data_IF_911793324125
#
_entry.id   IF_911793324125
#
_cell.length_a   1.000
_cell.length_b   1.000
_cell.length_c   1.000
_cell.angle_alpha   90.00
_cell.angle_beta   90.00
_cell.angle_gamma   90.00
#
_symmetry.space_group_name_H-M   'P 1'
#
loop_
_entity.id
_entity.type
_entity.pdbx_description
1 polymer ?
#
# COMPACT_ATOMS: atom_id res chain seq x y z
N UNK A 1 19.41 -12.12 -60.28
CA UNK A 1 18.02 -12.49 -61.15
C UNK A 1 17.15 -12.25 -59.99
N UNK A 2 16.53 -11.06 -59.71
CA UNK A 2 16.16 -9.44 -60.96
C UNK A 2 15.59 -8.19 -59.95
N UNK A 3 16.34 -7.32 -60.08
CA UNK A 3 15.93 -6.44 -58.88
C UNK A 3 14.57 -5.63 -59.37
N UNK A 4 13.86 -5.02 -59.08
CA UNK A 4 13.15 -4.20 -58.86
C UNK A 4 13.28 -2.73 -57.93
N UNK A 5 13.42 -1.61 -57.91
CA UNK A 5 12.98 -0.30 -57.18
C UNK A 5 12.27 0.23 -57.81
N UNK A 6 11.38 1.20 -56.94
CA UNK A 6 10.53 2.05 -57.15
C UNK A 6 10.15 3.39 -56.66
N UNK A 7 10.83 4.01 -57.47
CA UNK A 7 10.96 5.58 -56.59
C UNK A 7 9.50 6.36 -56.76
N UNK A 8 9.65 7.30 -56.07
CA UNK A 8 9.27 8.62 -56.72
C UNK A 8 7.45 8.98 -55.90
N UNK A 9 6.92 10.18 -55.88
CA UNK A 9 7.36 11.41 -56.22
C UNK A 9 6.88 12.63 -54.94
N UNK A 10 7.32 13.53 -55.26
CA UNK A 10 6.99 14.58 -54.44
C UNK A 10 6.05 15.39 -55.32
N UNK A 11 4.75 16.22 -54.33
CA UNK A 11 4.13 17.29 -55.24
C UNK A 11 4.06 18.17 -54.00
N UNK A 12 4.39 19.53 -54.08
CA UNK A 12 4.53 20.67 -53.62
C UNK A 12 3.29 21.41 -54.15
N UNK A 13 2.69 21.95 -53.44
CA UNK A 13 1.41 23.20 -53.89
C UNK A 13 1.72 24.37 -52.99
N UNK A 14 2.28 25.24 -53.99
CA UNK A 14 2.08 26.61 -53.11
C UNK A 14 1.39 27.61 -53.72
N UNK A 15 0.21 27.63 -53.04
CA UNK A 15 -0.91 29.15 -53.28
C UNK A 15 -0.13 30.65 -52.45
N UNK A 16 -0.46 31.58 -52.98
CA UNK A 16 0.16 32.95 -52.30
C UNK A 16 -1.35 33.53 -52.49
N UNK A 17 -1.12 34.58 -51.71
CA UNK A 17 -1.90 35.95 -51.08
C UNK A 17 -2.97 36.02 -51.63
N UNK A 18 -3.78 36.97 -50.88
CA UNK A 18 -4.55 37.82 -50.69
C UNK A 18 -4.87 38.88 -49.82
N UNK A 19 -4.46 40.22 -49.55
CA UNK A 19 -4.32 41.39 -48.58
C UNK A 19 -5.91 41.49 -49.18
N UNK A 20 -6.59 41.92 -48.14
CA UNK A 20 -8.01 42.69 -47.94
C UNK A 20 -8.26 43.95 -46.89
N UNK A 21 -8.13 44.81 -46.90
CA UNK A 21 -7.64 46.08 -45.59
C UNK A 21 -9.22 46.09 -45.63
N UNK A 22 -10.65 46.34 -44.15
CA UNK A 22 -10.72 47.85 -43.57
C UNK A 22 -11.62 47.60 -42.64
N UNK A 23 -11.29 48.14 -41.29
CA UNK A 23 -12.21 48.85 -40.78
C UNK A 23 -12.27 48.15 -39.19
N UNK A 24 -12.54 48.81 -38.23
CA UNK A 24 -12.72 48.86 -36.91
C UNK A 24 -14.15 48.89 -36.70
N UNK A 25 -14.36 47.78 -35.45
CA UNK A 25 -15.35 48.29 -34.45
C UNK A 25 -14.94 47.55 -33.30
N UNK A 26 -14.94 48.56 -32.60
CA UNK A 26 -14.45 48.23 -31.14
C UNK A 26 -16.17 47.51 -30.47
N UNK A 27 -15.45 46.51 -30.21
CA UNK A 27 -15.70 45.43 -28.94
C UNK A 27 -15.37 45.07 -27.94
N UNK A 28 -15.47 46.18 -26.57
CA UNK A 28 -14.79 45.91 -24.92
C UNK A 28 -16.04 44.53 -24.92
N UNK A 29 -15.10 42.77 -25.22
CA UNK A 29 -15.08 41.52 -24.72
C UNK A 29 -14.95 41.64 -23.62
N UNK A 30 -14.60 41.42 -22.20
CA UNK A 30 -13.94 41.40 -21.47
C UNK A 30 -13.58 39.75 -20.79
N UNK A 31 -12.53 39.07 -21.71
CA UNK A 31 -12.87 37.94 -21.10
C UNK A 31 -11.97 37.89 -19.96
N UNK A 32 -12.92 37.28 -19.11
CA UNK A 32 -12.30 37.06 -17.50
C UNK A 32 -11.61 35.74 -18.17
N UNK A 33 -10.62 35.54 -18.43
CA UNK A 33 -9.79 34.66 -17.79
C UNK A 33 -10.49 33.66 -16.81
N UNK A 34 -11.26 32.58 -16.98
CA UNK A 34 -11.74 31.54 -15.67
C UNK A 34 -10.48 30.80 -16.24
N UNK A 35 -9.36 31.27 -15.72
CA UNK A 35 -7.91 29.89 -15.32
C UNK A 35 -8.68 29.14 -14.15
N UNK A 36 -9.17 27.54 -14.19
CA UNK A 36 -9.18 27.00 -13.24
C UNK A 36 -8.10 27.25 -12.20
N UNK A 37 -8.64 27.37 -10.93
CA UNK A 37 -7.21 27.45 -9.88
C UNK A 37 -6.40 26.59 -9.93
N UNK A 38 -5.00 26.70 -10.44
CA UNK A 38 -3.98 25.98 -10.77
C UNK A 38 -3.98 24.76 -9.11
N UNK A 39 -3.97 23.76 -9.66
CA UNK A 39 -4.29 22.42 -8.36
C UNK A 39 -3.08 23.02 -7.36
N UNK A 40 -2.95 23.10 -6.22
CA UNK A 40 -1.98 23.24 -5.12
C UNK A 40 -1.21 21.82 -5.07
N UNK A 41 0.11 22.44 -5.55
CA UNK A 41 0.76 21.63 -5.47
C UNK A 41 1.86 20.71 -4.36
N UNK A 42 2.02 19.57 -4.48
CA UNK A 42 2.43 18.75 -3.30
C UNK A 42 3.76 19.47 -2.79
N UNK A 43 4.49 19.63 -1.74
CA UNK A 43 5.55 20.14 -1.11
C UNK A 43 6.39 19.01 0.01
N UNK A 44 6.18 17.82 -0.57
CA UNK A 44 6.35 16.68 0.50
C UNK A 44 7.60 17.03 1.07
N UNK A 45 7.61 17.47 2.67
CA UNK A 45 8.83 17.17 3.49
C UNK A 45 8.95 15.86 4.25
N UNK A 46 10.18 15.56 4.89
CA UNK A 46 10.08 14.84 6.36
C UNK A 46 9.63 16.24 6.99
N UNK A 47 8.67 15.35 8.29
CA UNK A 47 8.12 15.73 9.14
C UNK A 47 8.40 15.39 10.47
N UNK A 48 8.32 15.62 11.89
CA UNK A 48 8.77 15.09 12.85
C UNK A 48 6.97 14.04 13.09
N UNK A 49 7.53 13.05 13.97
CA UNK A 49 5.88 12.66 14.43
C UNK A 49 5.30 13.32 14.99
N UNK A 50 3.81 13.19 14.88
CA UNK A 50 2.86 14.26 15.25
C UNK A 50 2.50 13.83 16.58
N UNK A 51 2.34 15.27 18.11
CA UNK A 51 2.02 15.06 18.57
C UNK A 51 0.82 14.03 18.91
N UNK A 52 -0.35 13.89 18.41
CA UNK A 52 -1.38 12.81 18.44
C UNK A 52 -0.31 11.48 19.05
N UNK A 53 0.24 11.21 17.98
CA UNK A 53 0.80 10.03 18.00
C UNK A 53 2.04 9.52 18.93
N UNK A 54 2.95 10.87 19.67
CA UNK A 54 3.79 10.94 20.70
C UNK A 54 2.61 10.89 22.03
N UNK A 55 1.61 11.57 22.04
CA UNK A 55 0.43 11.34 22.90
C UNK A 55 0.39 9.77 23.24
N UNK A 56 -0.49 9.36 22.33
CA UNK A 56 -0.55 7.70 22.53
C UNK A 56 0.37 6.95 22.43
N UNK A 57 1.69 7.37 22.11
CA UNK A 57 2.68 6.36 22.61
C UNK A 57 2.90 6.60 24.33
N UNK A 58 2.57 7.88 24.80
CA UNK A 58 3.09 8.36 26.38
C UNK A 58 1.95 7.01 27.07
N UNK A 59 0.70 6.88 26.72
CA UNK A 59 -0.33 6.90 26.96
C UNK A 59 -0.40 5.21 27.47
N UNK A 60 0.51 4.53 26.55
CA UNK A 60 0.85 3.05 26.47
C UNK A 60 1.72 2.49 27.44
N UNK A 61 2.53 3.58 27.85
CA UNK A 61 3.40 3.32 28.80
C UNK A 61 4.66 1.99 28.56
N UNK A 62 4.60 0.89 29.17
CA UNK A 62 5.25 -0.19 28.99
C UNK A 62 4.71 -1.11 27.76
N UNK A 63 4.01 -0.99 27.51
CA UNK A 63 3.08 -1.34 26.09
C UNK A 63 3.62 -0.89 24.68
N UNK A 64 4.33 0.22 24.93
CA UNK A 64 5.05 0.53 23.77
C UNK A 64 6.51 0.08 23.40
N UNK A 65 7.17 -0.75 24.22
CA UNK A 65 8.38 -0.96 24.23
C UNK A 65 8.03 -2.66 24.12
N UNK A 66 6.83 -3.30 23.72
CA UNK A 66 6.27 -4.87 23.62
C UNK A 66 7.32 -5.28 22.36
N UNK A 67 7.65 -6.60 22.25
CA UNK A 67 8.55 -6.91 21.47
C UNK A 67 7.40 -8.65 20.91
N UNK A 68 6.23 -8.35 20.51
CA UNK A 68 5.17 -9.45 20.03
C UNK A 68 6.08 -10.30 18.84
N UNK A 69 6.10 -11.60 19.04
CA UNK A 69 6.22 -12.32 17.84
C UNK A 69 5.34 -13.27 17.09
N UNK A 70 4.48 -13.49 15.73
CA UNK A 70 3.43 -13.73 15.37
C UNK A 70 4.21 -15.08 14.55
N UNK A 71 3.08 -15.84 14.50
CA UNK A 71 2.72 -17.08 13.85
C UNK A 71 1.75 -17.62 12.96
N UNK A 72 1.75 -17.84 11.38
CA UNK A 72 0.67 -18.20 10.42
C UNK A 72 0.95 -19.68 10.45
N UNK A 73 -0.67 -20.03 11.85
CA UNK A 73 -0.63 -21.56 11.41
C UNK A 73 -1.33 -22.13 10.64
N UNK A 74 -2.56 -21.72 9.99
CA UNK A 74 -3.01 -21.70 8.95
C UNK A 74 -2.85 -20.54 8.02
N UNK A 75 -2.59 -21.03 6.74
CA UNK A 75 -2.80 -21.84 5.93
C UNK A 75 -1.53 -22.35 6.22
N UNK A 76 -0.60 -23.74 5.86
CA UNK A 76 0.94 -24.00 6.27
C UNK A 76 1.38 -24.08 5.25
N UNK A 77 2.53 -23.80 5.39
CA UNK A 77 3.47 -23.44 4.12
C UNK A 77 3.49 -24.12 3.38
N UNK A 78 3.89 -23.42 1.93
CA UNK A 78 3.70 -24.72 0.92
C UNK A 78 2.51 -25.88 0.57
N UNK A 79 1.52 -25.52 1.14
CA UNK A 79 0.05 -26.45 1.54
C UNK A 79 -0.67 -26.13 0.22
N UNK A 80 -1.46 -26.97 -0.18
CA UNK A 80 -2.64 -26.80 -1.45
C UNK A 80 -3.96 -26.66 -0.93
N UNK A 81 -4.66 -26.29 -1.01
CA UNK A 81 -6.35 -25.52 -0.36
C UNK A 81 -6.83 -25.80 -2.08
N UNK A 82 -7.84 -26.59 -1.49
CA UNK A 82 -9.28 -26.87 -2.58
C UNK A 82 -10.69 -26.35 -2.66
N UNK A 83 -10.25 -24.85 -1.49
CA UNK A 83 -11.12 -23.94 -1.65
C UNK A 83 -11.05 -22.49 -1.64
N UNK A 84 -11.72 -21.72 -3.09
CA UNK A 84 -11.78 -20.48 -2.62
C UNK A 84 -12.10 -19.85 -1.07
N UNK A 85 -12.13 -20.12 -0.41
CA UNK A 85 -12.06 -19.66 1.02
C UNK A 85 -10.88 -20.39 2.15
N UNK A 86 -9.93 -19.70 2.37
CA UNK A 86 -8.86 -20.04 2.96
C UNK A 86 -8.98 -19.62 4.51
N UNK A 87 -9.07 -20.08 5.09
CA UNK A 87 -8.94 -19.99 6.68
C UNK A 87 -7.48 -19.80 6.90
N UNK A 88 -7.56 -19.00 7.95
CA UNK A 88 -6.13 -17.87 8.47
C UNK A 88 -6.32 -18.43 10.01
N UNK A 89 -5.61 -18.82 10.38
CA UNK A 89 -5.27 -18.89 11.80
C UNK A 89 -4.03 -18.06 12.43
N UNK A 90 -3.97 -17.95 13.18
CA UNK A 90 -2.55 -16.70 13.73
C UNK A 90 -2.56 -16.78 15.66
N UNK A 91 -1.07 -17.15 15.63
CA UNK A 91 -0.71 -16.89 17.15
C UNK A 91 0.36 -15.83 17.71
N UNK A 92 0.07 -15.29 18.22
CA UNK A 92 0.81 -14.03 19.20
C UNK A 92 1.55 -14.59 20.18
N UNK A 93 2.86 -14.74 20.42
CA UNK A 93 3.56 -14.45 21.49
C UNK A 93 4.90 -13.55 21.95
N UNK A 94 5.55 -14.00 22.65
CA UNK A 94 6.92 -13.13 22.66
C UNK A 94 6.81 -12.23 24.04
N UNK A 95 7.24 -10.83 24.79
CA UNK A 95 7.02 -10.41 25.56
C UNK A 95 6.30 -9.21 24.88
N UNK A 96 4.69 -9.66 25.56
CA UNK A 96 4.14 -8.48 25.30
C UNK A 96 3.55 -7.37 25.87
N UNK A 97 4.06 -7.41 27.18
CA UNK A 97 3.36 -6.38 28.36
C UNK A 97 2.22 -6.03 27.93
N UNK A 98 1.52 -6.71 27.69
CA UNK A 98 0.13 -6.39 27.75
C UNK A 98 -1.05 -6.03 26.15
N UNK A 99 0.08 -5.94 25.07
CA UNK A 99 -0.26 -6.09 23.46
C UNK A 99 -1.33 -7.38 23.37
N UNK A 100 -2.40 -6.63 23.31
CA UNK A 100 -3.47 -7.80 22.72
C UNK A 100 -4.16 -6.85 21.32
N UNK A 101 -4.01 -7.67 20.07
CA UNK A 101 -4.91 -6.65 18.94
C UNK A 101 -6.85 -7.17 19.69
N UNK A 102 -7.08 -5.84 19.11
CA UNK A 102 -8.71 -5.17 19.71
C UNK A 102 -9.22 -4.02 19.62
N UNK A 103 -10.12 -3.97 18.98
CA UNK A 103 -10.45 -2.78 18.44
C UNK A 103 -11.67 -2.20 19.53
N UNK A 104 -10.80 -0.83 19.75
CA UNK A 104 -11.63 0.40 20.92
C UNK A 104 -13.13 0.53 20.15
N UNK A 105 -13.96 0.18 20.70
CA UNK A 105 -15.64 0.50 20.52
C UNK A 105 -15.83 1.87 19.60
N UNK A 106 -15.55 2.77 20.45
CA UNK A 106 -15.86 4.22 20.66
C UNK A 106 -14.33 5.04 19.45
N UNK A 107 -13.71 5.05 19.47
CA UNK A 107 -12.52 5.43 18.32
C UNK A 107 -12.23 4.59 16.94
N UNK A 108 -12.44 3.19 17.26
CA UNK A 108 -12.16 2.33 15.91
C UNK A 108 -10.73 2.17 16.14
N UNK A 109 -9.87 2.19 17.02
CA UNK A 109 -8.69 2.12 16.25
C UNK A 109 -8.14 1.13 17.74
N UNK A 110 -6.81 0.71 17.63
CA UNK A 110 -6.58 -0.40 18.91
C UNK A 110 -5.28 -1.49 17.65
N UNK A 111 -4.61 -2.17 18.62
CA UNK A 111 -3.20 -2.32 18.39
C UNK A 111 -4.16 -3.72 17.36
N UNK A 112 -3.65 -4.49 16.47
CA UNK A 112 -3.86 -4.88 15.43
C UNK A 112 -3.36 -5.91 14.43
N UNK A 113 -3.32 -6.90 13.70
CA UNK A 113 -2.46 -7.38 12.62
C UNK A 113 -2.40 -7.01 11.33
N UNK A 114 -1.84 -6.70 10.75
CA UNK A 114 -1.88 -6.23 9.36
C UNK A 114 -1.83 -8.10 8.49
N UNK A 115 -2.74 -7.47 8.01
CA UNK A 115 -2.71 -9.31 6.97
C UNK A 115 -2.42 -8.76 5.89
N UNK A 116 -1.74 -9.50 4.65
CA UNK A 116 -1.53 -9.13 3.16
C UNK A 116 -1.19 -10.28 2.64
N UNK A 117 -3.10 -10.23 1.65
CA UNK A 117 -2.24 -11.45 0.70
C UNK A 117 -1.62 -10.79 -0.55
N UNK A 118 -0.78 -11.88 -0.98
CA UNK A 118 0.37 -11.37 -2.24
C UNK A 118 0.69 -9.95 -2.34
N UNK A 119 0.93 -9.39 -2.98
CA UNK A 119 1.50 -7.95 -2.73
C UNK A 119 -0.07 -6.87 -2.69
N UNK A 120 -1.05 -6.89 -1.99
CA UNK A 120 -2.48 -6.30 -2.05
C UNK A 120 -2.09 -5.34 -0.75
N UNK A 121 -2.68 -4.59 -0.33
CA UNK A 121 -3.06 -3.34 0.06
C UNK A 121 -3.10 -4.51 1.65
N UNK A 122 -2.68 -4.05 2.73
CA UNK A 122 -3.00 -5.22 4.03
C UNK A 122 -4.57 -5.03 4.39
N UNK A 123 -5.12 -6.04 4.90
CA UNK A 123 -6.31 -5.74 6.53
C UNK A 123 -5.63 -5.84 7.54
N UNK A 124 -6.54 -4.75 8.28
CA UNK A 124 -6.56 -4.93 10.29
C UNK A 124 -7.14 -5.83 10.62
N UNK A 125 -6.48 -6.88 10.79
CA UNK A 125 -7.14 -7.90 12.22
C UNK A 125 -7.05 -7.69 13.69
N UNK A 126 -8.94 -7.26 14.53
CA UNK A 126 -7.99 -7.35 15.31
C UNK A 126 -8.34 -8.63 16.44
N UNK A 127 -9.30 -9.42 16.33
CA UNK A 127 -9.39 -10.42 16.77
C UNK A 127 -8.70 -11.89 16.67
N UNK A 128 -7.87 -12.06 17.27
CA UNK A 128 -6.98 -13.48 17.17
C UNK A 128 -7.87 -14.56 18.42
N UNK A 129 -9.12 -14.46 18.73
CA UNK A 129 -9.44 -15.02 19.42
C UNK A 129 -10.18 -16.74 18.48
N UNK A 130 -10.24 -16.28 17.43
CA UNK A 130 -11.02 -16.91 16.17
C UNK A 130 -9.87 -17.02 14.85
N UNK A 131 -10.48 -17.97 14.20
CA UNK A 131 -9.70 -18.03 13.04
C UNK A 131 -10.56 -17.03 12.13
N UNK A 132 -9.80 -16.40 11.05
CA UNK A 132 -10.48 -15.69 9.81
C UNK A 132 -10.60 -16.33 8.31
N UNK A 133 -10.99 -15.86 8.08
CA UNK A 133 -11.25 -16.41 5.93
C UNK A 133 -10.62 -15.36 4.93
N UNK A 134 -10.06 -15.72 4.38
CA UNK A 134 -10.06 -14.61 2.96
C UNK A 134 -10.83 -15.89 1.86
N UNK A 135 -12.19 -15.00 1.40
CA UNK A 135 -13.28 -15.35 0.64
C UNK A 135 -12.71 -15.15 -0.98
N UNK A 136 -13.12 -16.05 -1.81
CA UNK A 136 -13.05 -15.55 -3.22
C UNK A 136 -11.12 -15.51 -3.69
N UNK A 137 -10.19 -16.29 -3.18
CA UNK A 137 -9.32 -16.93 -3.39
C UNK A 137 -9.18 -17.08 -4.65
N UNK A 138 -8.36 -16.79 -5.85
CA UNK A 138 -8.46 -17.71 -7.20
C UNK A 138 -7.54 -18.59 -6.87
N UNK A 139 -7.77 -19.55 -8.14
CA UNK A 139 -6.39 -20.38 -8.18
C UNK A 139 -5.41 -20.04 -8.18
N UNK A 140 -4.20 -20.40 -8.25
CA UNK A 140 -2.57 -19.76 -8.14
C UNK A 140 -2.00 -20.06 -6.72
N UNK A 141 -0.65 -19.74 -6.55
CA UNK A 141 0.13 -19.67 -5.50
C UNK A 141 -0.05 -18.06 -5.33
N UNK A 142 -0.26 -18.23 -3.89
CA UNK A 142 -0.60 -16.91 -2.97
C UNK A 142 0.95 -16.80 -1.53
N UNK A 143 1.08 -15.73 -1.49
CA UNK A 143 1.88 -15.31 -0.33
C UNK A 143 0.83 -14.63 0.81
N UNK A 144 0.66 -15.03 1.99
CA UNK A 144 0.51 -14.58 3.17
C UNK A 144 1.60 -13.87 3.93
N UNK A 145 1.66 -12.32 4.35
CA UNK A 145 2.60 -11.99 5.35
C UNK A 145 1.72 -11.07 6.85
N UNK A 146 2.19 -11.33 7.43
CA UNK A 146 1.85 -10.53 9.07
C UNK A 146 2.37 -10.42 9.54
N UNK A 147 2.20 -9.06 10.29
CA UNK A 147 3.23 -8.48 11.11
C UNK A 147 2.14 -7.95 12.20
N UNK A 148 2.39 -7.22 13.51
CA UNK A 148 1.85 -6.80 14.21
C UNK A 148 1.75 -5.24 14.28
N UNK A 149 0.97 -4.57 14.33
CA UNK A 149 0.88 -3.12 14.39
C UNK A 149 0.21 -2.34 15.87
N UNK A 150 0.76 -1.40 15.88
CA UNK A 150 0.46 -0.66 17.06
C UNK A 150 -0.98 -0.06 16.39
N UNK A 151 -1.69 0.81 17.21
CA UNK A 151 -2.81 1.82 17.34
C UNK A 151 -2.84 2.73 15.67
N UNK A 152 -1.69 3.49 15.45
CA UNK A 152 -1.22 4.15 14.58
C UNK A 152 -1.09 3.60 13.47
N UNK A 153 -0.83 2.38 13.22
CA UNK A 153 -0.37 1.29 12.36
C UNK A 153 1.26 1.69 12.08
N UNK A 154 1.77 2.03 13.00
CA UNK A 154 3.02 1.58 12.59
C UNK A 154 3.42 -0.04 13.54
N UNK A 155 4.25 -0.11 12.54
CA UNK A 155 4.56 -1.51 12.33
C UNK A 155 6.11 -2.14 14.12
N UNK A 156 5.37 -3.30 14.57
CA UNK A 156 6.64 -3.44 15.33
C UNK A 156 7.67 -4.31 14.33
N UNK A 157 9.18 -3.61 14.66
CA UNK A 157 9.88 -4.33 14.31
C UNK A 157 11.22 -4.84 14.86
N UNK A 158 10.76 -5.44 15.92
CA UNK A 158 11.54 -6.53 16.33
C UNK A 158 11.86 -8.05 15.74
N UNK A 159 12.01 -8.71 15.89
CA UNK A 159 12.93 -10.22 15.56
C UNK A 159 11.24 -10.96 15.70
N UNK A 160 11.38 -12.08 15.14
CA UNK A 160 9.99 -12.57 14.97
C UNK A 160 8.58 -11.97 14.81
N UNK A 161 8.29 -10.54 14.38
CA UNK A 161 7.39 -9.86 14.47
C UNK A 161 7.14 -10.11 12.91
N UNK A 162 7.37 -10.52 12.08
CA UNK A 162 6.86 -10.87 11.14
C UNK A 162 6.75 -12.28 10.18
N UNK A 163 5.92 -12.67 9.93
CA UNK A 163 5.71 -14.24 9.20
C UNK A 163 5.38 -14.29 7.80
N UNK A 164 6.10 -15.04 6.74
CA UNK A 164 5.67 -14.96 5.53
C UNK A 164 5.41 -16.70 5.25
N UNK A 165 4.53 -17.16 4.55
CA UNK A 165 4.27 -18.13 4.24
C UNK A 165 3.67 -18.20 2.67
N UNK A 166 3.94 -18.89 1.71
CA UNK A 166 3.70 -19.24 0.44
C UNK A 166 2.42 -20.70 0.66
N UNK A 167 1.47 -20.31 -0.52
CA UNK A 167 0.32 -21.88 -0.50
C UNK A 167 -0.20 -21.07 -2.04
N UNK A 168 -1.00 -22.83 -1.76
CA UNK A 168 -1.71 -22.92 -3.63
C UNK A 168 -2.78 -23.04 -2.96
N UNK A 169 -3.89 -22.34 -4.01
CA UNK A 169 -5.11 -22.65 -4.61
C UNK A 169 -5.10 -23.21 -5.84
N UNK A 170 -5.99 -24.62 -5.76
CA UNK A 170 -6.53 -25.10 -6.95
C UNK A 170 -7.77 -25.83 -7.12
N UNK A 171 -8.24 -26.05 -7.88
CA UNK A 171 -9.53 -26.20 -8.17
C UNK A 171 -10.78 -25.44 -7.13
N UNK A 172 -9.99 -24.34 -6.35
CA UNK A 172 -11.04 -23.64 -5.35
C UNK A 172 -12.28 -22.78 -5.78
N UNK A 173 -12.54 -22.53 -7.04
CA UNK A 173 -13.76 -21.58 -7.81
C UNK A 173 -13.85 -20.46 -7.53
N UNK A 174 -12.27 -19.95 -7.18
CA UNK A 174 -12.62 -18.03 -7.41
C UNK A 174 -12.89 -17.80 -8.30
N UNK A 175 -13.65 -16.28 -8.36
CA UNK A 175 -14.01 -15.58 -9.41
C UNK A 175 -13.23 -14.76 -9.41
N UNK A 176 -12.44 -14.92 -10.43
CA UNK A 176 -11.17 -13.51 -10.89
C UNK A 176 -11.56 -11.84 -11.06
N UNK A 177 -13.28 -11.79 -11.39
CA UNK A 177 -13.57 -10.73 -11.31
C UNK A 177 -14.02 -10.09 -10.21
N UNK A 178 -14.04 -10.56 -9.23
CA UNK A 178 -14.76 -10.63 -7.90
C UNK A 178 -13.42 -10.01 -7.18
N UNK A 179 -13.49 -9.03 -5.94
CA UNK A 179 -12.66 -8.94 -5.05
C UNK A 179 -12.26 -10.35 -4.10
N UNK A 180 -11.24 -10.52 -3.62
CA UNK A 180 -11.25 -11.36 -2.16
C UNK A 180 -11.72 -10.31 -0.94
N UNK A 181 -12.22 -11.37 -0.59
CA UNK A 181 -13.07 -10.13 1.20
C UNK A 181 -11.99 -10.98 1.90
N UNK A 182 -12.56 -10.21 3.54
CA UNK A 182 -12.05 -11.30 4.60
C UNK A 182 -12.84 -11.29 5.22
N UNK A 183 -13.50 -12.52 5.95
CA UNK A 183 -14.48 -12.44 7.18
C UNK A 183 -13.58 -12.05 8.37
N UNK A 184 -13.76 -10.01 8.58
CA UNK A 184 -13.02 -9.97 10.13
C UNK A 184 -14.13 -10.10 10.66
N UNK A 185 -13.57 -10.97 11.86
CA UNK A 185 -14.73 -10.93 12.90
C UNK A 185 -15.05 -9.45 13.92
N UNK A 186 -14.97 -8.78 13.06
CA UNK A 186 -14.98 -7.53 13.79
C UNK A 186 -16.54 -6.62 12.81
N UNK A 187 -16.96 -8.08 12.14
CA UNK A 187 -18.30 -7.31 11.95
C UNK A 187 -19.28 -8.53 12.42
N UNK A 188 -19.96 -8.53 13.39
CA UNK A 188 -21.46 -9.11 13.60
C UNK A 188 -22.24 -9.02 12.53
N UNK A 189 -22.00 -9.50 11.38
CA UNK A 189 -22.81 -10.23 10.68
C UNK A 189 -23.22 -11.16 10.51
N UNK A 190 -24.46 -11.08 10.71
CA UNK A 190 -25.07 -12.39 10.51
C UNK A 190 -25.12 -13.44 9.40
N UNK A 191 -24.26 -14.69 9.89
CA UNK A 191 -23.41 -15.72 8.77
C UNK A 191 -24.88 -15.90 7.54
N UNK A 192 -25.49 -15.53 6.95
CA UNK A 192 -26.69 -15.54 6.36
C UNK A 192 -27.34 -14.61 5.66
N UNK A 193 -26.64 -13.31 5.53
CA UNK A 193 -27.05 -12.27 4.28
C UNK A 193 -26.03 -12.72 2.99
N UNK A 194 -26.07 -12.47 1.92
CA UNK A 194 -25.82 -12.04 0.87
C UNK A 194 -25.51 -10.94 0.81
N UNK A 195 -25.32 -9.90 1.91
CA UNK A 195 -25.49 -8.29 1.92
C UNK A 195 -23.98 -8.39 2.24
N UNK A 196 -23.49 -7.40 0.82
CA UNK A 196 -21.94 -6.75 0.92
C UNK A 196 -21.46 -6.47 2.16
N UNK A 197 -20.42 -7.33 2.60
CA UNK A 197 -19.89 -6.77 3.71
C UNK A 197 -19.12 -5.03 3.72
N UNK A 198 -20.01 -4.19 4.50
CA UNK A 198 -19.46 -2.97 4.54
C UNK A 198 -18.07 -3.29 4.86
N UNK A 199 -17.19 -2.07 3.62
CA UNK A 199 -15.98 -2.69 4.23
C UNK A 199 -15.47 -1.43 5.32
N UNK A 200 -14.61 -2.20 6.27
CA UNK A 200 -14.26 -1.32 7.33
C UNK A 200 -13.54 -0.05 7.24
N UNK A 201 -13.18 1.11 7.95
CA UNK A 201 -12.71 2.34 7.52
C UNK A 201 -11.28 1.99 7.06
N UNK A 202 -10.49 1.32 7.16
CA UNK A 202 -9.58 0.59 6.95
C UNK A 202 -9.30 -0.34 5.61
N UNK A 203 -10.39 -0.78 5.41
CA UNK A 203 -10.47 -2.10 4.63
C UNK A 203 -11.38 -1.71 3.63
N UNK A 204 -10.42 -1.94 2.46
CA UNK A 204 -11.00 -2.10 1.20
C UNK A 204 -11.31 -3.71 0.45
N UNK A 205 -11.72 -3.99 0.12
CA UNK A 205 -11.62 -5.43 -0.47
C UNK A 205 -10.19 -5.48 -1.59
N UNK A 206 -9.72 -6.67 -1.19
CA UNK A 206 -8.45 -6.85 -2.05
C UNK A 206 -8.52 -7.30 -3.19
N UNK A 207 -8.26 -6.83 -4.37
CA UNK A 207 -8.47 -7.14 -5.40
C UNK A 207 -7.77 -8.22 -5.75
N UNK A 208 -8.45 -9.24 -6.50
CA UNK A 208 -8.31 -10.24 -6.79
C UNK A 208 -6.46 -10.36 -7.62
N UNK A 209 -5.98 -11.40 -7.16
CA UNK A 209 -4.47 -11.43 -7.61
C UNK A 209 -3.61 -12.94 -6.64
N UNK A 210 -2.56 -13.09 -7.39
CA UNK A 210 -1.46 -14.46 -7.48
C UNK A 210 0.17 -13.93 -6.78
N UNK A 211 0.33 -14.85 -6.14
CA UNK A 211 1.55 -14.38 -6.12
C UNK A 211 2.31 -14.14 -7.10
N UNK A 212 3.76 -13.71 -7.68
CA UNK A 212 4.46 -13.10 -8.35
C UNK A 212 6.02 -14.14 -8.21
N UNK A 213 5.97 -15.08 -7.70
CA UNK A 213 7.26 -16.28 -6.98
C UNK A 213 8.04 -15.16 -6.42
N UNK A 214 7.67 -14.79 -5.40
CA UNK A 214 8.27 -14.43 -3.86
C UNK A 214 8.88 -14.83 -3.28
N UNK A 215 10.41 -14.92 -3.24
CA UNK A 215 11.34 -15.93 -2.58
C UNK A 215 12.00 -15.34 -1.45
N UNK A 216 11.37 -16.14 -0.23
CA UNK A 216 11.23 -15.74 1.17
C UNK A 216 12.72 -16.02 1.75
N UNK A 217 14.00 -15.96 1.07
CA UNK A 217 14.74 -15.76 1.74
C UNK A 217 16.01 -14.78 1.15
N UNK A 218 15.27 -14.19 -0.14
CA UNK A 218 15.61 -12.60 -0.77
C UNK A 218 15.17 -11.43 0.46
N UNK A 219 16.39 -10.86 0.27
CA UNK A 219 15.54 -8.97 0.91
C UNK A 219 14.49 -8.91 0.10
N UNK A 220 13.14 -8.17 0.94
CA UNK A 220 12.12 -8.06 0.73
C UNK A 220 11.50 -7.10 1.49
N UNK A 221 10.69 -6.27 0.71
CA UNK A 221 10.14 -4.88 1.29
C UNK A 221 8.72 -5.39 1.24
N UNK A 222 8.52 -5.03 2.68
CA UNK A 222 6.78 -5.10 2.60
C UNK A 222 6.18 -3.52 3.06
N UNK A 223 5.48 -3.04 1.96
CA UNK A 223 4.33 -1.79 1.94
C UNK A 223 3.53 -2.11 2.67
N UNK A 224 3.42 -1.21 4.05
CA UNK A 224 2.40 -0.96 5.20
C UNK A 224 1.81 0.40 5.00
N UNK A 225 2.52 1.30 4.88
CA UNK A 225 1.81 2.82 4.71
C UNK A 225 2.67 3.38 3.80
N UNK A 226 1.79 4.69 3.23
CA UNK A 226 0.30 5.04 3.09
C UNK A 226 -0.43 4.14 2.84
N UNK A 227 -2.10 3.78 3.46
CA UNK A 227 -3.34 3.51 2.87
C UNK A 227 -4.32 4.27 2.81
N UNK A 228 -5.53 3.75 2.00
CA UNK A 228 -6.62 4.44 2.06
C UNK A 228 -6.86 6.49 2.13
N UNK A 229 -7.83 6.63 2.71
CA UNK A 229 -8.28 7.96 3.22
C UNK A 229 -7.12 8.86 4.20
N UNK A 230 -7.12 9.93 3.85
CA UNK A 230 -6.49 11.25 5.16
C UNK A 230 -6.83 11.89 5.09
N UNK A 231 -7.63 12.51 6.17
CA UNK A 231 -8.65 13.69 6.59
C UNK A 231 -8.29 14.80 7.42
N UNK A 232 -8.59 15.94 7.53
CA UNK A 232 -8.19 16.88 8.62
C UNK A 232 -6.72 16.81 9.48
N UNK A 233 -6.64 16.70 10.27
CA UNK A 233 -5.00 16.64 10.55
C UNK A 233 -4.41 15.72 10.74
N UNK A 234 -4.80 14.17 10.41
CA UNK A 234 -4.07 13.28 9.83
C UNK A 234 -4.11 13.27 8.46
N UNK A 235 -4.22 14.10 7.46
CA UNK A 235 -3.91 14.70 5.77
C UNK A 235 -2.52 15.65 6.41
N UNK A 236 -2.27 16.21 6.93
CA UNK A 236 -1.23 16.89 7.64
C UNK A 236 -0.33 16.48 7.26
N UNK A 237 0.22 15.00 8.16
CA UNK A 237 1.61 14.17 8.26
C UNK A 237 0.65 13.08 8.16
N UNK A 238 1.80 12.32 6.88
CA UNK A 238 0.88 10.89 6.12
C UNK A 238 2.38 10.44 6.89
N UNK A 239 1.96 9.47 7.58
CA UNK A 239 3.37 7.90 7.88
C UNK A 239 3.57 7.15 6.36
N UNK A 240 4.72 7.22 6.30
CA UNK A 240 5.42 5.78 5.32
C UNK A 240 5.87 4.55 6.74
N UNK A 241 5.36 3.49 6.27
CA UNK A 241 6.00 2.39 7.50
C UNK A 241 5.82 1.27 6.74
N UNK A 242 6.69 0.05 6.63
CA UNK A 242 7.13 -0.63 5.70
C UNK A 242 7.57 -1.56 6.69
N UNK A 243 7.85 -3.09 6.26
CA UNK A 243 8.96 -3.91 7.24
C UNK A 243 9.95 -4.22 6.16
N UNK A 244 10.65 -5.07 6.55
CA UNK A 244 12.35 -5.58 6.09
C UNK A 244 12.24 -6.88 6.65
N UNK A 245 12.11 -7.95 5.38
CA UNK A 245 12.66 -9.13 5.66
C UNK A 245 14.23 -9.36 5.11
N UNK A 246 15.45 -10.04 5.72
CA UNK A 246 16.46 -10.73 5.09
C UNK A 246 17.08 -9.63 4.19
N UNK A 247 16.71 -8.13 5.28
CA UNK A 247 17.81 -6.57 4.54
C UNK A 247 18.21 -5.61 5.51
N UNK A 248 19.23 -5.05 5.65
CA UNK A 248 18.83 -3.74 6.41
C UNK A 248 19.51 -2.39 5.69
N UNK A 249 18.99 -1.38 6.44
CA UNK A 249 19.20 -0.40 5.55
C UNK A 249 20.59 0.36 6.19
N UNK A 250 21.11 1.16 5.16
CA UNK A 250 22.57 1.82 5.36
C UNK A 250 22.83 2.51 6.45
N UNK A 251 22.22 3.21 6.87
CA UNK A 251 22.07 3.61 8.59
C UNK A 251 21.40 2.85 9.37
N UNK A 252 21.59 1.70 9.19
CA UNK A 252 21.28 0.56 10.54
C UNK A 252 22.57 -0.71 10.03
N UNK A 253 23.70 -0.11 9.57
CA UNK A 253 25.02 -0.50 9.23
C UNK A 253 24.82 -1.94 7.92
N UNK A 254 23.87 -1.79 6.98
CA UNK A 254 23.32 -2.50 5.68
C UNK A 254 24.04 -1.86 4.52
N UNK A 255 23.48 -2.24 3.44
CA UNK A 255 23.86 -2.08 2.57
C UNK A 255 23.16 -1.77 1.60
N UNK A 256 21.38 -1.67 1.69
CA UNK A 256 20.23 -1.38 1.10
C UNK A 256 19.59 -0.15 1.36
N UNK A 257 18.73 0.46 0.90
CA UNK A 257 17.88 1.79 1.16
C UNK A 257 16.43 1.85 0.20
N UNK A 258 15.50 2.27 1.23
CA UNK A 258 14.29 2.39 1.07
C UNK A 258 14.05 3.67 -0.03
N UNK A 259 14.32 3.82 -1.61
CA UNK A 259 13.65 4.58 -2.35
C UNK A 259 12.33 5.11 -1.95
N UNK A 260 11.43 6.48 -1.90
CA UNK A 260 10.07 6.40 -2.05
C UNK A 260 10.50 7.73 -2.78
N UNK A 261 8.35 7.78 -4.03
CA UNK A 261 8.50 8.97 -4.96
C UNK A 261 7.21 8.94 -4.30
N UNK A 262 6.55 10.55 -4.36
CA UNK A 262 5.16 11.16 -4.82
C UNK A 262 4.66 11.42 -5.81
N UNK A 263 3.17 10.63 -6.84
CA UNK A 263 3.02 10.90 -7.89
C UNK A 263 4.17 10.98 -8.80
N UNK A 264 4.93 10.08 -9.14
CA UNK A 264 6.48 10.11 -9.89
C UNK A 264 7.01 11.35 -9.50
N UNK A 265 7.15 12.15 -8.83
CA UNK A 265 8.02 13.29 -8.63
C UNK A 265 9.61 12.57 -8.29
N UNK A 266 10.15 13.66 -7.86
CA UNK A 266 11.50 13.28 -7.60
C UNK A 266 12.12 12.13 -5.99
N UNK A 267 12.64 11.18 -6.38
CA UNK A 267 12.88 10.32 -5.36
C UNK A 267 13.74 10.58 -4.33
N UNK A 268 13.53 10.19 -3.33
CA UNK A 268 13.91 10.44 -1.66
C UNK A 268 13.96 8.99 -1.16
N UNK A 269 15.31 9.02 -0.47
CA UNK A 269 15.92 7.63 0.20
C UNK A 269 15.32 7.72 2.27
N UNK A 270 14.93 6.53 2.41
CA UNK A 270 15.39 6.22 3.91
C UNK A 270 16.40 5.07 4.54
N UNK A 271 17.22 5.73 5.20
CA UNK A 271 18.47 4.94 5.50
C UNK A 271 18.10 4.06 6.61
N UNK A 272 16.97 4.55 7.79
CA UNK A 272 17.26 3.66 8.85
C UNK A 272 15.76 2.75 8.56
N UNK A 273 15.71 1.78 9.22
CA UNK A 273 14.17 1.37 9.45
C UNK A 273 13.42 1.60 10.38
N UNK A 274 12.59 2.58 10.53
CA UNK A 274 11.83 3.42 11.05
C UNK A 274 10.48 4.11 10.06
N UNK A 275 9.62 4.45 10.49
CA UNK A 275 8.74 5.21 10.07
C UNK A 275 8.93 6.38 9.64
N UNK A 276 8.73 7.21 8.80
CA UNK A 276 8.94 9.03 8.71
C UNK A 276 7.81 9.33 8.46
N UNK A 277 7.58 10.93 8.79
CA UNK A 277 6.02 11.41 8.47
C UNK A 277 6.30 12.59 7.42
N UNK A 278 5.57 11.99 6.56
CA UNK A 278 5.60 13.22 5.30
C UNK A 278 4.51 14.35 5.40
N UNK A 279 4.81 15.86 5.10
CA UNK A 279 3.99 16.98 5.38
C UNK A 279 3.73 17.82 3.73
N UNK A 280 2.79 18.62 3.98
CA UNK A 280 3.42 18.98 2.40
C UNK A 280 1.72 19.02 1.36
N UNK A 281 0.79 18.00 1.76
CA UNK A 281 0.56 17.08 1.20
C UNK A 281 -1.17 18.36 0.36
N UNK A 282 -1.01 18.28 -0.57
CA UNK A 282 -2.14 19.18 -1.22
C UNK A 282 -2.96 17.83 -1.29
N UNK A 283 -4.57 18.54 -1.32
CA UNK A 283 -5.69 18.29 -2.05
C UNK A 283 -6.32 17.01 -2.85
N UNK A 284 -6.49 15.63 -3.06
CA UNK A 284 -6.83 14.85 -4.17
C UNK A 284 -5.98 13.60 -4.41
N UNK A 285 -6.24 12.44 -5.06
CA UNK A 285 -5.35 11.26 -5.33
C UNK A 285 -4.21 11.87 -5.45
N UNK A 286 -3.48 10.65 -4.33
CA UNK A 286 -1.88 10.55 -4.84
C UNK A 286 -1.10 8.95 -5.12
N UNK A 287 -0.18 9.04 -5.29
CA UNK A 287 0.44 7.90 -5.61
C UNK A 287 1.77 7.72 -4.97
N UNK A 288 1.95 6.71 -4.10
CA UNK A 288 3.20 6.87 -2.85
C UNK A 288 4.15 5.51 -3.38
N UNK A 289 5.11 5.27 -4.23
CA UNK A 289 5.67 4.27 -4.46
C UNK A 289 6.77 4.28 -3.39
N UNK A 290 7.20 2.82 -2.82
CA UNK A 290 8.37 2.34 -2.30
C UNK A 290 8.94 1.73 -2.86
N UNK A 291 10.72 1.54 -2.97
CA UNK A 291 11.59 0.50 -3.63
C UNK A 291 12.55 0.13 -2.66
N UNK A 292 13.01 -1.22 -2.68
CA UNK A 292 14.29 -1.31 -2.36
C UNK A 292 15.37 -1.64 -2.82
N UNK A 293 16.35 -0.57 -3.18
CA UNK A 293 17.24 -0.69 -3.65
C UNK A 293 18.84 -1.22 -3.33
N UNK A 294 19.28 -1.43 -4.15
CA UNK A 294 20.68 -1.86 -3.76
C UNK A 294 21.75 -0.31 -3.80
N UNK A 295 23.07 -0.80 -3.31
CA UNK A 295 24.03 0.49 -3.20
C UNK A 295 24.37 1.29 -4.69
N UNK A 296 23.80 0.47 -6.01
CA UNK A 296 23.60 1.03 -7.16
C UNK A 296 22.54 1.93 -7.67
N UNK A 297 21.21 1.78 -6.76
CA UNK A 297 20.18 2.31 -7.02
C UNK A 297 19.17 1.66 -8.19
N UNK A 298 19.59 -0.07 -8.36
CA UNK A 298 18.54 -0.82 -8.73
C UNK A 298 17.36 -1.62 -7.44
N UNK A 299 16.87 -1.57 -8.86
CA UNK A 299 15.57 -2.22 -7.56
C UNK A 299 16.11 -3.49 -7.06
N UNK A 300 16.10 -4.26 -6.14
CA UNK A 300 16.31 -5.53 -5.62
C UNK A 300 15.02 -6.22 -6.30
N UNK A 301 15.78 -7.26 -6.73
CA UNK A 301 14.65 -8.29 -7.48
C UNK A 301 13.92 -9.24 -6.49
N UNK A 302 12.98 -9.28 -6.16
CA UNK A 302 12.11 -10.20 -5.55
C UNK A 302 10.89 -10.53 -6.18
N UNK A 303 10.65 -10.75 -7.37
CA UNK A 303 9.12 -11.30 -8.04
C UNK A 303 8.49 -10.12 -7.85
N UNK A 304 8.83 -8.76 -7.98
CA UNK A 304 8.33 -7.35 -8.30
C UNK A 304 8.05 -7.22 -6.21
N UNK A 305 7.49 -7.56 -5.76
CA UNK A 305 7.56 -7.35 -4.27
C UNK A 305 8.11 -5.93 -3.55
N UNK A 306 9.70 -6.20 -3.86
CA UNK A 306 10.52 -4.60 -3.52
C UNK A 306 10.33 -3.36 -5.15
N UNK A 307 9.14 -3.36 -5.10
CA UNK A 307 8.28 -1.96 -5.70
C UNK A 307 7.14 -1.96 -5.75
N UNK A 308 6.75 -1.47 -5.09
CA UNK A 308 4.88 -1.32 -4.79
C UNK A 308 4.88 0.31 -4.53
N UNK A 309 3.45 0.39 -5.93
CA UNK A 309 2.93 2.02 -5.44
C UNK A 309 1.39 1.61 -5.13
N UNK A 310 0.79 2.75 -3.90
CA UNK A 310 -0.35 2.44 -3.47
C UNK A 310 -1.08 3.94 -3.84
N UNK A 311 -1.92 4.42 -4.35
CA UNK A 311 -2.73 5.32 -4.52
C UNK A 311 -3.48 5.71 -2.87
N UNK A 312 -3.68 7.33 -2.46
CA UNK A 312 -4.12 7.52 -1.46
C UNK A 312 -4.87 8.46 -1.88
N UNK A 313 -5.71 8.65 -1.08
CA UNK A 313 -6.51 10.53 -1.23
C UNK A 313 -6.43 11.12 0.29
N UNK A 314 -6.04 12.28 -0.28
CA UNK A 314 -6.13 13.75 0.62
C UNK A 314 -7.05 14.44 0.63
N UNK A 315 -7.82 14.54 1.62
CA UNK A 315 -9.34 15.25 1.70
C UNK A 315 -8.61 16.73 2.81
N UNK A 316 -9.13 18.07 2.69
CA UNK A 316 -8.32 19.03 3.26
C UNK A 316 -9.79 19.84 3.54
#
# INVERSE_FOLDING_TARGET
MTKSKTIAIFSLLTFAWGCGSDSASNTKNGNANNAAPEAARDTITIAERPQKVKDQMAARGEQDAAAPTIAIVEPKADSTQTSSTVKVKLNISGDLKGYKPHMDAETKMGNHIHVILDNQPYEAYYNLDEEFELRNVVDGEHTLRVFPSRPWHESYKNDGAFQIVTFRVKNGGGDAAKPTTTSNGNTMANANSNAAVKPTPEGKDMQSSTSTGVDRTKPLLTYSRPKGEYKGADADSIMIDFWLANAKLTGDGGEYRVRYSVNGGEAKYIDKWEPIWLSGWSAGKKSVKLELVDKSGNVVDNGGYNSTTREITVVK
#
